data_IF_214105821335
#
_entry.id   IF_214105821335
#
_cell.length_a   1.000
_cell.length_b   1.000
_cell.length_c   1.000
_cell.angle_alpha   90.00
_cell.angle_beta   90.00
_cell.angle_gamma   90.00
#
_symmetry.space_group_name_H-M   'P 1'
#
loop_
_entity.id
_entity.type
_entity.pdbx_description
1 polymer ?
2 non-polymer ?
3 non-polymer ?
4 non-polymer ?
5 non-polymer ?
6 water ?
#
# COMPACT_ATOMS: atom_id res chain seq x y z
N UNK A 4 33.94 -4.25 3.52
CA UNK A 4 32.78 -4.11 2.59
C UNK A 4 32.24 -2.70 2.66
N UNK A 5 32.05 -2.09 1.50
CA UNK A 5 31.46 -0.72 1.38
C UNK A 5 29.93 -0.79 1.44
N UNK A 6 29.32 -0.07 2.39
CA UNK A 6 27.87 -0.15 2.59
C UNK A 6 27.28 1.26 2.52
N UNK A 7 25.94 1.30 2.43
CA UNK A 7 25.23 2.57 2.51
C UNK A 7 23.96 2.33 3.31
N UNK A 8 23.36 3.43 3.75
CA UNK A 8 22.16 3.41 4.62
C UNK A 8 20.95 3.88 3.84
N UNK A 9 19.88 3.11 3.91
CA UNK A 9 18.61 3.46 3.24
C UNK A 9 17.49 3.29 4.23
N UNK A 10 16.63 4.31 4.32
CA UNK A 10 15.53 4.36 5.32
C UNK A 10 14.17 4.30 4.64
N UNK A 11 13.27 3.52 5.25
CA UNK A 11 11.82 3.56 4.90
C UNK A 11 11.02 3.68 6.17
N UNK A 12 9.79 4.21 6.03
CA UNK A 12 8.86 4.36 7.18
C UNK A 12 7.57 3.60 6.93
N UNK A 13 6.75 3.61 7.95
CA UNK A 13 5.35 3.14 7.88
C UNK A 13 4.55 3.96 8.89
N UNK A 14 3.24 3.98 8.68
CA UNK A 14 2.33 4.51 9.72
C UNK A 14 1.31 3.44 10.04
N UNK A 15 0.79 3.53 11.25
CA UNK A 15 -0.17 2.53 11.72
C UNK A 15 -1.58 2.84 11.18
N UNK A 16 -2.46 1.87 11.35
CA UNK A 16 -3.82 2.00 10.78
C UNK A 16 -4.60 3.14 11.46
N UNK A 17 -4.21 3.59 12.64
CA UNK A 17 -4.83 4.72 13.33
C UNK A 17 -4.25 6.08 12.98
N UNK A 18 -3.22 6.14 12.15
CA UNK A 18 -2.74 7.44 11.71
C UNK A 18 -3.84 8.11 10.91
N UNK A 19 -4.09 9.41 11.09
CA UNK A 19 -5.29 10.00 10.47
C UNK A 19 -5.30 9.96 8.95
N UNK A 20 -4.13 10.06 8.29
CA UNK A 20 -4.13 9.94 6.82
C UNK A 20 -4.47 8.49 6.44
N UNK A 21 -3.89 7.50 7.11
CA UNK A 21 -4.21 6.11 6.76
C UNK A 21 -5.67 5.78 7.08
N UNK A 22 -6.20 6.37 8.13
CA UNK A 22 -7.64 6.19 8.46
C UNK A 22 -8.47 6.57 7.23
N UNK A 23 -8.13 7.69 6.61
CA UNK A 23 -8.86 8.17 5.43
C UNK A 23 -8.73 7.20 4.28
N UNK A 24 -7.52 6.65 4.02
CA UNK A 24 -7.37 5.62 2.96
C UNK A 24 -8.30 4.44 3.23
N UNK A 25 -8.34 3.97 4.47
CA UNK A 25 -9.16 2.81 4.83
C UNK A 25 -10.64 3.12 4.64
N UNK A 26 -11.10 4.30 5.10
CA UNK A 26 -12.53 4.66 4.89
C UNK A 26 -12.85 4.69 3.40
N UNK A 27 -12.00 5.35 2.61
CA UNK A 27 -12.22 5.45 1.17
C UNK A 27 -12.34 4.07 0.53
N UNK A 28 -11.45 3.15 0.90
CA UNK A 28 -11.53 1.80 0.32
C UNK A 28 -12.64 0.93 0.90
N UNK A 29 -13.04 1.18 2.15
CA UNK A 29 -14.23 0.47 2.69
C UNK A 29 -15.47 0.89 1.91
N UNK A 30 -15.55 2.16 1.54
CA UNK A 30 -16.67 2.63 0.70
C UNK A 30 -16.61 1.95 -0.65
N UNK A 31 -15.43 1.92 -1.28
CA UNK A 31 -15.27 1.25 -2.57
C UNK A 31 -15.69 -0.21 -2.47
N UNK A 32 -15.21 -0.93 -1.48
CA UNK A 32 -15.57 -2.36 -1.35
C UNK A 32 -17.08 -2.51 -1.25
N UNK A 33 -17.72 -1.66 -0.47
CA UNK A 33 -19.19 -1.78 -0.28
C UNK A 33 -19.90 -1.59 -1.62
N UNK A 34 -19.45 -0.62 -2.41
CA UNK A 34 -20.05 -0.41 -3.75
C UNK A 34 -19.86 -1.64 -4.62
N UNK A 35 -18.63 -2.13 -4.71
CA UNK A 35 -18.34 -3.26 -5.63
C UNK A 35 -19.05 -4.53 -5.19
N UNK A 36 -19.30 -4.72 -3.92
CA UNK A 36 -19.94 -5.97 -3.43
C UNK A 36 -21.33 -6.10 -4.06
N UNK A 37 -22.01 -4.98 -4.26
CA UNK A 37 -23.34 -4.97 -4.89
C UNK A 37 -23.29 -4.70 -6.38
N UNK A 38 -22.36 -3.88 -6.84
CA UNK A 38 -22.32 -3.42 -8.24
C UNK A 38 -20.87 -3.40 -8.68
N UNK A 39 -20.40 -4.46 -9.34
CA UNK A 39 -18.98 -4.52 -9.76
C UNK A 39 -18.61 -3.41 -10.74
N UNK A 40 -19.57 -2.78 -11.41
CA UNK A 40 -19.30 -1.73 -12.41
C UNK A 40 -19.40 -0.34 -11.80
N UNK A 41 -19.40 -0.23 -10.49
CA UNK A 41 -19.43 1.07 -9.80
C UNK A 41 -18.24 1.92 -10.27
N UNK A 42 -18.51 3.20 -10.50
CA UNK A 42 -17.47 4.21 -10.67
C UNK A 42 -17.31 4.92 -9.34
N UNK A 43 -16.11 4.90 -8.81
CA UNK A 43 -15.87 5.38 -7.44
C UNK A 43 -14.63 6.25 -7.44
N UNK A 44 -14.77 7.46 -6.93
CA UNK A 44 -13.68 8.40 -6.66
C UNK A 44 -13.98 8.99 -5.28
N UNK A 45 -13.79 8.19 -4.25
CA UNK A 45 -14.22 8.53 -2.89
C UNK A 45 -13.03 9.04 -2.08
N UNK A 46 -13.08 10.31 -1.75
CA UNK A 46 -12.06 10.99 -0.94
C UNK A 46 -12.56 11.12 0.48
N UNK A 47 -11.67 11.04 1.45
CA UNK A 47 -12.02 11.21 2.87
C UNK A 47 -11.08 12.22 3.47
N UNK A 48 -11.60 13.06 4.38
CA UNK A 48 -10.72 13.86 5.23
C UNK A 48 -11.24 13.80 6.65
N UNK A 49 -10.39 14.15 7.58
CA UNK A 49 -10.74 14.05 9.01
C UNK A 49 -9.97 15.10 9.78
N UNK A 50 -10.57 15.51 10.87
CA UNK A 50 -9.94 16.40 11.86
C UNK A 50 -10.66 16.13 13.20
N UNK A 51 -10.31 16.87 14.23
CA UNK A 51 -10.89 16.59 15.54
C UNK A 51 -12.40 16.41 15.43
N UNK A 52 -12.88 15.27 15.91
CA UNK A 52 -14.32 14.98 16.00
C UNK A 52 -15.07 15.01 14.67
N UNK A 53 -14.39 14.79 13.54
CA UNK A 53 -15.12 14.86 12.26
C UNK A 53 -14.46 13.99 11.20
N UNK A 54 -15.30 13.36 10.41
CA UNK A 54 -14.89 12.72 9.15
C UNK A 54 -15.79 13.25 8.07
N UNK A 55 -15.25 13.58 6.91
CA UNK A 55 -16.06 13.93 5.74
C UNK A 55 -15.70 12.99 4.59
N UNK A 56 -16.70 12.38 3.99
CA UNK A 56 -16.50 11.62 2.73
C UNK A 56 -17.02 12.48 1.61
N UNK A 57 -16.29 12.51 0.51
CA UNK A 57 -16.63 13.38 -0.61
C UNK A 57 -16.12 12.73 -1.89
N UNK A 58 -16.23 13.46 -2.98
CA UNK A 58 -15.93 12.91 -4.29
C UNK A 58 -17.20 12.46 -4.98
N UNK A 59 -17.06 11.51 -5.90
CA UNK A 59 -18.10 11.20 -6.89
C UNK A 59 -18.26 9.69 -6.97
N UNK A 60 -19.49 9.22 -6.94
CA UNK A 60 -19.79 7.79 -7.09
C UNK A 60 -20.98 7.64 -8.04
N UNK A 61 -20.84 6.77 -9.04
CA UNK A 61 -21.96 6.30 -9.86
C UNK A 61 -22.12 4.81 -9.60
N UNK A 62 -23.28 4.39 -9.11
CA UNK A 62 -23.44 2.99 -8.69
C UNK A 62 -24.90 2.62 -8.69
N UNK A 63 -25.13 1.32 -8.85
CA UNK A 63 -26.44 0.72 -8.56
C UNK A 63 -26.51 0.28 -7.10
N UNK A 64 -25.39 0.24 -6.39
CA UNK A 64 -25.37 -0.22 -4.99
C UNK A 64 -26.11 0.75 -4.07
N UNK A 65 -26.57 0.21 -2.97
CA UNK A 65 -27.15 0.98 -1.86
C UNK A 65 -26.16 0.89 -0.71
N UNK A 66 -25.46 1.98 -0.46
CA UNK A 66 -24.34 1.99 0.50
C UNK A 66 -24.60 3.04 1.57
N UNK A 67 -24.48 2.63 2.82
CA UNK A 67 -24.67 3.52 3.98
C UNK A 67 -23.31 4.14 4.29
N UNK A 68 -22.99 5.23 3.61
CA UNK A 68 -21.66 5.84 3.72
C UNK A 68 -21.32 6.16 5.17
N UNK A 69 -22.26 6.77 5.89
CA UNK A 69 -21.99 7.14 7.29
C UNK A 69 -21.69 5.88 8.12
N UNK A 70 -22.47 4.82 7.93
CA UNK A 70 -22.27 3.60 8.70
C UNK A 70 -20.90 3.01 8.37
N UNK A 71 -20.49 3.05 7.10
CA UNK A 71 -19.16 2.52 6.73
C UNK A 71 -18.09 3.34 7.44
N UNK A 72 -18.23 4.66 7.46
CA UNK A 72 -17.26 5.50 8.20
C UNK A 72 -17.18 5.02 9.65
N UNK A 73 -18.31 4.98 10.31
CA UNK A 73 -18.30 4.68 11.75
C UNK A 73 -17.78 3.27 12.02
N UNK A 74 -18.19 2.31 11.21
CA UNK A 74 -17.73 0.92 11.39
C UNK A 74 -16.22 0.82 11.19
N UNK A 75 -15.70 1.52 10.19
CA UNK A 75 -14.26 1.46 9.89
C UNK A 75 -13.47 2.06 11.05
N UNK A 76 -13.89 3.22 11.52
CA UNK A 76 -13.24 3.89 12.66
C UNK A 76 -13.32 3.01 13.92
N UNK A 77 -14.49 2.45 14.19
CA UNK A 77 -14.67 1.66 15.41
C UNK A 77 -13.75 0.44 15.40
N UNK A 78 -13.66 -0.26 14.27
CA UNK A 78 -12.87 -1.50 14.19
C UNK A 78 -11.37 -1.21 14.35
N UNK A 79 -10.92 -0.06 13.89
CA UNK A 79 -9.53 0.39 14.10
C UNK A 79 -9.27 0.65 15.58
N UNK A 80 -10.29 1.01 16.34
CA UNK A 80 -10.13 1.25 17.77
C UNK A 80 -10.54 2.63 18.22
N UNK A 81 -11.11 3.43 17.32
CA UNK A 81 -11.50 4.81 17.66
C UNK A 81 -12.88 4.76 18.30
N UNK A 82 -12.89 4.50 19.60
CA UNK A 82 -14.14 4.23 20.34
C UNK A 82 -14.44 5.33 21.36
N UNK A 83 -13.62 6.36 21.47
CA UNK A 83 -13.82 7.42 22.48
C UNK A 83 -13.04 8.66 22.09
N UNK A 84 -13.45 9.80 22.62
CA UNK A 84 -12.69 11.06 22.43
C UNK A 84 -11.27 10.86 22.98
N UNK A 85 -11.11 10.13 24.08
CA UNK A 85 -9.81 9.97 24.78
C UNK A 85 -8.79 9.29 23.85
N UNK A 86 -9.24 8.36 22.99
CA UNK A 86 -8.30 7.61 22.10
C UNK A 86 -8.18 8.29 20.74
N UNK A 87 -8.91 9.39 20.51
CA UNK A 87 -8.59 10.31 19.41
C UNK A 87 -9.75 10.53 18.47
N UNK A 88 -10.83 9.76 18.60
CA UNK A 88 -12.05 9.92 17.79
C UNK A 88 -13.07 8.94 18.32
N UNK A 89 -14.28 9.41 18.56
CA UNK A 89 -15.38 8.53 18.98
C UNK A 89 -16.20 8.13 17.74
N UNK A 90 -16.07 6.90 17.28
CA UNK A 90 -16.73 6.45 16.04
C UNK A 90 -18.24 6.64 16.14
N UNK A 91 -18.81 6.51 17.32
CA UNK A 91 -20.28 6.50 17.45
C UNK A 91 -20.81 7.93 17.53
N UNK A 92 -20.01 8.86 18.05
CA UNK A 92 -20.50 10.21 18.40
C UNK A 92 -19.93 11.30 17.50
N UNK A 93 -18.87 11.05 16.77
CA UNK A 93 -18.22 12.12 15.99
C UNK A 93 -19.14 12.57 14.87
N UNK A 94 -18.85 13.75 14.35
CA UNK A 94 -19.56 14.27 13.16
C UNK A 94 -19.11 13.52 11.93
N UNK A 95 -20.06 13.08 11.13
CA UNK A 95 -19.77 12.45 9.83
C UNK A 95 -20.52 13.25 8.79
N UNK A 96 -19.79 13.95 7.95
CA UNK A 96 -20.33 14.77 6.88
C UNK A 96 -20.31 13.95 5.60
N UNK A 97 -21.48 13.66 5.06
CA UNK A 97 -21.62 12.86 3.84
C UNK A 97 -21.77 13.82 2.68
N UNK A 98 -20.71 13.97 1.90
CA UNK A 98 -20.57 15.04 0.89
C UNK A 98 -20.17 14.45 -0.47
N UNK A 99 -20.73 13.30 -0.78
CA UNK A 99 -20.50 12.59 -2.04
C UNK A 99 -21.55 12.99 -3.06
N UNK A 100 -21.13 13.24 -4.31
CA UNK A 100 -22.09 13.37 -5.41
C UNK A 100 -22.45 11.97 -5.86
N UNK A 101 -23.61 11.51 -5.42
CA UNK A 101 -24.11 10.15 -5.68
C UNK A 101 -24.97 10.19 -6.95
N UNK A 102 -24.67 9.34 -7.90
CA UNK A 102 -25.47 9.16 -9.12
C UNK A 102 -25.80 7.68 -9.30
N UNK A 103 -26.91 7.44 -9.96
CA UNK A 103 -27.18 6.12 -10.53
C UNK A 103 -26.65 6.14 -11.96
N UNK A 104 -26.47 4.96 -12.59
CA UNK A 104 -25.93 4.96 -13.93
C UNK A 104 -26.83 5.68 -14.93
N UNK A 105 -26.22 6.14 -16.00
CA UNK A 105 -26.91 6.89 -17.07
C UNK A 105 -28.03 6.02 -17.62
N UNK A 106 -29.16 6.63 -17.88
CA UNK A 106 -30.28 5.99 -18.59
C UNK A 106 -30.23 6.48 -20.02
N UNK A 107 -30.11 5.55 -20.95
CA UNK A 107 -29.92 5.92 -22.36
C UNK A 107 -30.74 5.01 -23.26
N UNK A 108 -31.03 5.54 -24.43
CA UNK A 108 -31.80 4.83 -25.44
C UNK A 108 -30.93 4.59 -26.65
N UNK A 109 -30.71 3.32 -26.98
CA UNK A 109 -29.93 2.84 -28.14
C UNK A 109 -29.84 1.32 -28.21
N UNK A 110 -29.57 0.76 -29.41
CA UNK A 110 -29.53 -0.70 -29.69
C UNK A 110 -28.29 -1.34 -29.03
N UNK A 116 -17.94 1.23 -23.72
CA UNK A 116 -17.17 0.57 -24.82
C UNK A 116 -16.58 -0.74 -24.29
N UNK A 117 -16.15 -1.65 -25.14
CA UNK A 117 -15.70 -3.00 -24.70
C UNK A 117 -14.29 -2.92 -24.13
N UNK A 118 -13.94 -3.86 -23.22
CA UNK A 118 -12.66 -3.82 -22.51
C UNK A 118 -11.44 -3.79 -23.41
N UNK A 119 -11.53 -4.41 -24.58
CA UNK A 119 -10.41 -4.46 -25.52
C UNK A 119 -10.14 -3.09 -26.13
N UNK A 120 -11.13 -2.22 -26.20
CA UNK A 120 -11.00 -0.99 -27.02
C UNK A 120 -11.10 0.27 -26.19
N UNK A 121 -11.64 0.18 -24.97
CA UNK A 121 -11.95 1.40 -24.18
C UNK A 121 -10.65 2.14 -23.84
N UNK A 122 -10.71 3.45 -23.96
CA UNK A 122 -9.56 4.29 -23.62
C UNK A 122 -9.34 4.37 -22.12
N UNK A 123 -8.11 4.73 -21.72
CA UNK A 123 -7.83 5.07 -20.32
C UNK A 123 -8.78 6.17 -19.85
N UNK A 124 -9.14 6.13 -18.58
CA UNK A 124 -10.00 7.17 -18.03
C UNK A 124 -9.26 8.44 -17.71
N UNK A 125 -7.94 8.40 -17.73
CA UNK A 125 -7.10 9.57 -17.41
C UNK A 125 -5.72 9.30 -17.98
N UNK A 126 -4.91 10.35 -18.04
CA UNK A 126 -3.48 10.21 -18.29
C UNK A 126 -2.75 9.84 -17.01
N UNK A 127 -1.47 9.62 -17.14
CA UNK A 127 -0.56 9.46 -16.01
C UNK A 127 0.40 8.33 -16.25
N UNK A 128 1.30 8.17 -15.29
CA UNK A 128 2.31 7.11 -15.36
C UNK A 128 2.40 6.42 -14.02
N UNK A 129 2.82 5.15 -14.09
CA UNK A 129 2.87 4.28 -12.89
C UNK A 129 4.13 3.42 -12.98
N UNK A 130 4.68 3.10 -11.82
CA UNK A 130 5.88 2.26 -11.73
C UNK A 130 5.62 1.04 -10.87
N UNK A 131 6.27 -0.04 -11.29
CA UNK A 131 6.34 -1.28 -10.52
C UNK A 131 7.80 -1.58 -10.20
N UNK A 132 8.01 -2.25 -9.09
CA UNK A 132 9.37 -2.56 -8.61
C UNK A 132 9.35 -3.91 -7.95
N UNK A 133 10.50 -4.59 -8.07
CA UNK A 133 10.72 -5.84 -7.34
C UNK A 133 12.23 -6.00 -7.13
N UNK A 134 12.56 -6.74 -6.09
CA UNK A 134 13.96 -6.93 -5.66
C UNK A 134 14.03 -8.26 -4.95
N UNK A 135 15.10 -9.02 -5.23
CA UNK A 135 15.24 -10.38 -4.68
C UNK A 135 15.74 -10.39 -3.25
N UNK A 136 15.77 -9.28 -2.59
CA UNK A 136 16.37 -9.21 -1.25
C UNK A 136 15.44 -9.78 -0.15
N UNK A 137 14.16 -10.01 -0.42
CA UNK A 137 13.22 -10.69 0.50
C UNK A 137 12.39 -11.70 -0.28
N UNK A 138 11.77 -12.69 0.40
CA UNK A 138 11.01 -13.69 -0.35
C UNK A 138 9.81 -13.14 -1.13
N UNK A 139 9.20 -12.08 -0.62
CA UNK A 139 8.06 -11.43 -1.31
C UNK A 139 8.54 -10.42 -2.33
N UNK A 140 9.84 -10.33 -2.55
CA UNK A 140 10.43 -9.54 -3.64
C UNK A 140 10.17 -8.05 -3.44
N UNK A 141 10.29 -7.63 -2.18
CA UNK A 141 10.16 -6.24 -1.74
C UNK A 141 11.40 -5.78 -1.00
N UNK A 142 11.62 -4.45 -0.93
CA UNK A 142 12.80 -3.92 -0.25
C UNK A 142 12.71 -4.16 1.25
N UNK A 143 13.80 -4.60 1.87
CA UNK A 143 13.78 -4.94 3.29
C UNK A 143 13.45 -3.73 4.18
N UNK A 144 13.98 -2.55 3.87
CA UNK A 144 13.70 -1.39 4.75
C UNK A 144 12.17 -1.17 4.86
N UNK A 145 11.50 -1.25 3.71
CA UNK A 145 10.03 -1.09 3.65
C UNK A 145 9.35 -2.24 4.37
N UNK A 146 9.75 -3.47 4.07
CA UNK A 146 9.10 -4.64 4.70
C UNK A 146 9.19 -4.55 6.21
N UNK A 147 10.36 -4.22 6.75
CA UNK A 147 10.50 -4.21 8.22
C UNK A 147 9.72 -3.06 8.84
N UNK A 148 9.77 -1.87 8.25
CA UNK A 148 8.99 -0.76 8.83
C UNK A 148 7.51 -1.14 8.87
N UNK A 149 7.03 -1.70 7.76
CA UNK A 149 5.62 -2.08 7.60
C UNK A 149 5.24 -3.17 8.59
N UNK A 150 6.07 -4.18 8.71
CA UNK A 150 5.76 -5.31 9.62
C UNK A 150 5.79 -4.84 11.07
N UNK A 151 6.63 -3.89 11.43
CA UNK A 151 6.58 -3.35 12.80
C UNK A 151 5.20 -2.71 13.05
N UNK A 152 4.69 -1.95 12.08
CA UNK A 152 3.36 -1.36 12.22
C UNK A 152 2.27 -2.40 12.34
N UNK A 153 2.29 -3.38 11.47
CA UNK A 153 1.27 -4.45 11.53
C UNK A 153 1.35 -5.15 12.88
N UNK A 154 2.55 -5.35 13.39
CA UNK A 154 2.73 -6.04 14.67
C UNK A 154 2.18 -5.19 15.83
N UNK A 155 2.39 -3.88 15.79
CA UNK A 155 1.80 -2.99 16.80
C UNK A 155 0.29 -3.14 16.80
N UNK A 156 -0.34 -3.18 15.64
CA UNK A 156 -1.80 -3.36 15.59
C UNK A 156 -2.17 -4.73 16.16
N UNK A 157 -1.43 -5.76 15.79
CA UNK A 157 -1.72 -7.14 16.24
C UNK A 157 -1.70 -7.26 17.75
N UNK A 158 -0.64 -6.78 18.39
CA UNK A 158 -0.52 -6.97 19.86
C UNK A 158 -1.46 -6.03 20.62
N UNK A 159 -1.93 -4.97 19.95
CA UNK A 159 -2.93 -4.11 20.63
C UNK A 159 -4.27 -4.85 20.60
N UNK A 160 -4.64 -5.38 19.43
CA UNK A 160 -5.98 -5.98 19.27
C UNK A 160 -6.09 -7.33 19.97
N UNK A 161 -4.99 -8.05 20.14
CA UNK A 161 -5.10 -9.37 20.80
C UNK A 161 -4.86 -9.23 22.30
N UNK A 162 -4.63 -8.02 22.80
CA UNK A 162 -4.49 -7.78 24.25
C UNK A 162 -3.10 -8.03 24.79
N UNK A 163 -2.14 -8.45 23.99
CA UNK A 163 -0.77 -8.66 24.51
C UNK A 163 -0.20 -7.34 25.02
N UNK A 164 -0.41 -6.26 24.29
CA UNK A 164 -0.01 -4.90 24.69
C UNK A 164 -1.26 -4.01 24.65
N UNK A 165 -2.14 -4.21 25.62
CA UNK A 165 -3.46 -3.56 25.62
C UNK A 165 -3.29 -2.06 25.92
N UNK A 166 -2.13 -1.63 26.40
CA UNK A 166 -1.80 -0.21 26.66
C UNK A 166 -1.68 0.56 25.34
N UNK A 167 -1.52 -0.12 24.22
CA UNK A 167 -1.37 0.58 22.93
C UNK A 167 -2.69 1.24 22.52
N UNK A 168 -2.55 2.30 21.74
CA UNK A 168 -3.69 2.95 21.07
C UNK A 168 -3.42 2.93 19.57
N UNK A 169 -4.43 3.31 18.74
CA UNK A 169 -4.32 2.97 17.33
C UNK A 169 -3.25 3.68 16.48
N UNK A 170 -2.90 4.90 16.84
CA UNK A 170 -1.99 5.71 16.03
C UNK A 170 -0.54 5.33 16.34
N UNK A 171 0.31 5.59 15.38
CA UNK A 171 1.75 5.43 15.56
C UNK A 171 2.47 5.39 14.22
N UNK A 172 3.78 5.38 14.31
CA UNK A 172 4.64 5.40 13.13
C UNK A 172 5.88 4.56 13.44
N UNK A 173 6.47 4.00 12.40
CA UNK A 173 7.69 3.20 12.52
C UNK A 173 8.65 3.59 11.41
N UNK A 174 9.93 3.28 11.59
CA UNK A 174 10.92 3.67 10.57
C UNK A 174 12.15 2.79 10.76
N UNK A 175 12.66 2.26 9.67
CA UNK A 175 13.82 1.35 9.73
C UNK A 175 14.87 1.80 8.73
N UNK A 176 16.10 1.92 9.21
CA UNK A 176 17.29 2.21 8.40
C UNK A 176 18.06 0.91 8.25
N UNK A 177 18.23 0.46 7.01
CA UNK A 177 18.97 -0.78 6.69
C UNK A 177 20.30 -0.38 6.07
N UNK A 178 21.35 -1.09 6.48
CA UNK A 178 22.69 -0.98 5.90
C UNK A 178 22.79 -2.03 4.80
N UNK A 179 23.04 -1.57 3.58
CA UNK A 179 23.04 -2.36 2.35
C UNK A 179 24.44 -2.41 1.73
N UNK A 180 24.66 -3.49 1.00
CA UNK A 180 25.79 -3.65 0.06
C UNK A 180 25.23 -3.77 -1.36
N UNK A 181 25.89 -3.17 -2.34
CA UNK A 181 25.52 -3.25 -3.75
C UNK A 181 26.34 -4.35 -4.44
N UNK A 182 25.69 -5.45 -4.81
CA UNK A 182 26.35 -6.59 -5.51
C UNK A 182 25.95 -6.51 -6.98
N UNK A 183 26.74 -5.88 -7.80
CA UNK A 183 26.49 -5.90 -9.26
C UNK A 183 25.09 -5.39 -9.59
N UNK A 184 24.64 -4.39 -8.83
CA UNK A 184 23.33 -3.73 -9.03
C UNK A 184 22.24 -4.25 -8.11
N UNK A 185 22.46 -5.42 -7.54
CA UNK A 185 21.51 -6.04 -6.60
C UNK A 185 21.73 -5.46 -5.21
N UNK A 186 20.64 -5.34 -4.48
CA UNK A 186 20.67 -4.78 -3.14
C UNK A 186 20.74 -5.90 -2.13
N UNK A 187 21.81 -5.93 -1.35
CA UNK A 187 22.06 -7.02 -0.39
C UNK A 187 22.00 -6.43 1.02
N UNK A 188 20.93 -6.69 1.78
CA UNK A 188 20.87 -6.16 3.13
C UNK A 188 21.91 -6.84 4.02
N UNK A 189 22.59 -6.03 4.81
CA UNK A 189 23.62 -6.52 5.75
C UNK A 189 23.10 -6.53 7.17
N UNK A 190 22.54 -5.42 7.61
CA UNK A 190 22.11 -5.30 9.02
C UNK A 190 21.09 -4.17 9.11
N UNK A 191 20.33 -4.21 10.19
CA UNK A 191 19.48 -3.08 10.58
C UNK A 191 20.28 -2.10 11.44
N UNK A 192 20.38 -0.89 10.94
CA UNK A 192 21.18 0.18 11.54
C UNK A 192 20.41 0.91 12.65
N UNK A 193 19.16 1.28 12.36
CA UNK A 193 18.34 2.07 13.29
C UNK A 193 16.89 1.61 13.17
N UNK A 194 16.26 1.47 14.33
CA UNK A 194 14.81 1.18 14.42
C UNK A 194 14.19 2.31 15.24
N UNK A 195 13.14 2.91 14.70
CA UNK A 195 12.35 3.96 15.36
C UNK A 195 10.91 3.48 15.45
N UNK A 196 10.33 3.63 16.63
CA UNK A 196 8.88 3.45 16.83
C UNK A 196 8.40 4.63 17.66
N UNK A 197 7.34 5.26 17.20
CA UNK A 197 6.59 6.26 18.00
C UNK A 197 5.15 5.77 18.03
N UNK A 198 4.68 5.26 19.17
CA UNK A 198 3.32 4.68 19.23
C UNK A 198 2.47 5.44 20.24
N UNK A 199 1.20 5.56 19.90
CA UNK A 199 0.19 6.06 20.82
C UNK A 199 -0.03 5.01 21.92
N UNK A 200 -0.39 5.50 23.10
CA UNK A 200 -0.57 4.62 24.28
C UNK A 200 -1.53 5.27 25.29
N UNK A 201 -1.93 4.49 26.29
CA UNK A 201 -2.88 4.97 27.33
C UNK A 201 -2.11 5.75 28.42
N UNK A 202 -2.82 6.38 29.35
CA UNK A 202 -2.18 7.26 30.36
C UNK A 202 -1.65 6.51 31.59
N UNK A 203 -1.66 5.18 31.58
CA UNK A 203 -1.22 4.43 32.80
C UNK A 203 0.16 3.82 32.60
N UNK A 204 0.46 3.30 31.41
CA UNK A 204 1.74 2.58 31.13
C UNK A 204 2.94 3.51 31.34
N UNK A 205 4.01 3.01 31.96
CA UNK A 205 5.22 3.84 32.18
C UNK A 205 6.12 3.81 30.94
N UNK A 206 7.05 4.76 30.85
CA UNK A 206 7.99 4.83 29.71
C UNK A 206 8.85 3.56 29.67
N UNK A 207 9.22 3.06 30.85
CA UNK A 207 10.03 1.81 30.97
C UNK A 207 9.24 0.62 30.43
N UNK A 208 7.94 0.50 30.73
CA UNK A 208 7.09 -0.61 30.25
C UNK A 208 6.94 -0.49 28.74
N UNK A 209 6.73 0.71 28.24
CA UNK A 209 6.59 0.91 26.76
C UNK A 209 7.87 0.41 26.08
N UNK A 210 9.04 0.82 26.57
CA UNK A 210 10.31 0.49 25.89
C UNK A 210 10.52 -1.02 25.96
N UNK A 211 10.31 -1.64 27.12
CA UNK A 211 10.54 -3.09 27.25
C UNK A 211 9.56 -3.85 26.36
N UNK A 212 8.28 -3.48 26.36
CA UNK A 212 7.30 -4.22 25.56
C UNK A 212 7.56 -3.99 24.06
N UNK A 213 7.96 -2.79 23.66
CA UNK A 213 8.28 -2.59 22.24
C UNK A 213 9.43 -3.50 21.85
N UNK A 214 10.47 -3.58 22.67
CA UNK A 214 11.63 -4.44 22.30
C UNK A 214 11.20 -5.90 22.23
N UNK A 215 10.46 -6.37 23.23
CA UNK A 215 10.25 -7.82 23.41
C UNK A 215 9.03 -8.31 22.62
N UNK A 216 7.96 -7.54 22.57
CA UNK A 216 6.73 -8.00 21.92
C UNK A 216 6.62 -7.55 20.46
N UNK A 217 7.38 -6.53 20.06
CA UNK A 217 7.22 -5.95 18.71
C UNK A 217 8.49 -6.11 17.87
N UNK A 218 9.62 -5.59 18.34
CA UNK A 218 10.84 -5.58 17.50
C UNK A 218 11.39 -7.01 17.38
N UNK A 219 11.55 -7.70 18.50
CA UNK A 219 12.21 -9.02 18.47
C UNK A 219 11.47 -9.98 17.53
N UNK A 220 10.13 -10.12 17.60
CA UNK A 220 9.45 -11.05 16.70
C UNK A 220 9.50 -10.66 15.22
N UNK A 221 9.62 -9.38 14.93
CA UNK A 221 9.51 -8.91 13.53
C UNK A 221 10.85 -8.95 12.83
N UNK A 222 11.89 -8.46 13.47
CA UNK A 222 13.17 -8.27 12.75
C UNK A 222 14.00 -9.53 12.91
N UNK A 223 14.40 -10.19 11.80
CA UNK A 223 15.26 -11.37 11.90
C UNK A 223 16.49 -11.05 12.76
N UNK A 224 16.83 -11.97 13.64
CA UNK A 224 17.94 -11.81 14.59
C UNK A 224 19.25 -11.56 13.82
N UNK A 225 19.40 -12.16 12.64
CA UNK A 225 20.64 -12.02 11.85
C UNK A 225 20.90 -10.56 11.49
N UNK A 226 19.88 -9.71 11.49
CA UNK A 226 20.06 -8.29 11.10
C UNK A 226 20.26 -7.37 12.31
N UNK A 227 20.09 -7.90 13.52
CA UNK A 227 20.22 -7.07 14.75
C UNK A 227 21.56 -7.36 15.40
N UNK A 228 22.19 -6.32 15.93
CA UNK A 228 23.45 -6.52 16.68
C UNK A 228 23.56 -5.47 17.78
N UNK A 229 24.65 -5.48 18.51
CA UNK A 229 24.79 -4.60 19.68
C UNK A 229 24.92 -3.14 19.24
N UNK A 230 25.25 -2.87 17.98
CA UNK A 230 25.35 -1.46 17.50
C UNK A 230 23.99 -0.94 17.01
N UNK A 231 23.02 -1.78 16.71
CA UNK A 231 21.72 -1.29 16.21
C UNK A 231 21.19 -0.22 17.17
N UNK A 232 20.74 0.88 16.61
CA UNK A 232 20.23 2.03 17.39
C UNK A 232 18.71 1.88 17.50
N UNK A 233 18.18 2.03 18.70
CA UNK A 233 16.74 2.03 18.93
C UNK A 233 16.30 3.39 19.44
N UNK A 234 15.27 3.93 18.80
CA UNK A 234 14.58 5.15 19.27
C UNK A 234 13.14 4.72 19.54
N UNK A 235 12.74 4.71 20.81
CA UNK A 235 11.44 4.19 21.25
C UNK A 235 10.69 5.34 21.92
N UNK A 236 9.64 5.79 21.26
CA UNK A 236 8.89 7.00 21.69
C UNK A 236 9.88 8.08 22.08
N UNK A 237 10.78 8.49 21.17
CA UNK A 237 11.83 9.45 21.52
C UNK A 237 11.35 10.83 21.92
N UNK A 238 10.17 11.24 21.46
CA UNK A 238 9.70 12.60 21.80
C UNK A 238 8.89 12.59 23.10
N UNK A 239 8.84 11.45 23.78
CA UNK A 239 8.15 11.36 25.08
C UNK A 239 6.74 10.86 24.94
N UNK A 240 5.82 11.36 25.78
CA UNK A 240 4.38 10.88 25.61
C UNK A 240 3.50 11.22 24.32
N UNK A 241 2.78 10.12 24.05
CA UNK A 241 1.90 10.04 22.86
C UNK A 241 0.57 9.47 23.32
N UNK A 242 -0.22 10.28 24.03
CA UNK A 242 -1.53 9.78 24.52
C UNK A 242 -2.62 10.22 23.53
N UNK A 243 -2.47 11.42 23.00
CA UNK A 243 -3.36 12.06 21.99
C UNK A 243 -2.97 11.50 20.62
N UNK A 244 -3.96 11.04 19.85
CA UNK A 244 -3.67 10.54 18.50
C UNK A 244 -4.86 10.52 17.58
N UNK A 245 -4.65 9.89 16.45
CA UNK A 245 -5.69 9.88 15.43
C UNK A 245 -5.96 11.29 14.90
N UNK A 246 -7.22 11.56 14.53
CA UNK A 246 -7.58 12.85 13.99
C UNK A 246 -7.52 13.99 15.01
N UNK A 247 -7.44 13.69 16.31
CA UNK A 247 -7.49 14.74 17.34
C UNK A 247 -6.30 15.69 17.19
N UNK A 248 -6.56 16.92 16.77
CA UNK A 248 -5.51 17.92 16.54
C UNK A 248 -4.59 17.57 15.37
N UNK A 249 -4.99 16.70 14.43
CA UNK A 249 -4.07 16.20 13.36
C UNK A 249 -4.88 15.75 12.14
N UNK A 250 -5.13 16.69 11.26
CA UNK A 250 -5.97 16.46 10.10
C UNK A 250 -5.38 15.37 9.19
N UNK A 251 -6.27 14.58 8.62
CA UNK A 251 -5.91 13.51 7.69
C UNK A 251 -6.65 13.64 6.40
N UNK A 252 -6.09 13.04 5.35
CA UNK A 252 -6.69 13.06 4.01
C UNK A 252 -6.35 11.74 3.31
N UNK A 253 -7.20 11.29 2.41
CA UNK A 253 -6.89 10.16 1.52
C UNK A 253 -5.70 10.51 0.66
N UNK A 254 -4.84 9.51 0.40
CA UNK A 254 -3.82 9.62 -0.66
C UNK A 254 -2.59 10.41 -0.23
N UNK A 255 -2.28 10.43 1.04
CA UNK A 255 -1.12 11.15 1.61
C UNK A 255 -0.06 10.20 2.16
N UNK A 256 -0.16 8.93 1.80
CA UNK A 256 0.81 7.91 2.26
C UNK A 256 1.21 7.02 1.06
N UNK A 257 1.44 7.64 -0.09
CA UNK A 257 1.54 6.85 -1.34
C UNK A 257 2.87 6.10 -1.43
N UNK A 258 3.88 6.53 -0.70
CA UNK A 258 5.21 5.85 -0.71
C UNK A 258 5.16 4.68 0.27
N UNK A 259 4.51 4.85 1.41
CA UNK A 259 4.22 3.70 2.32
C UNK A 259 3.34 2.67 1.62
N UNK A 260 2.42 3.13 0.78
CA UNK A 260 1.51 2.21 0.06
C UNK A 260 2.24 1.37 -0.96
N UNK A 261 3.46 1.78 -1.37
CA UNK A 261 4.17 1.16 -2.54
C UNK A 261 5.51 0.59 -2.09
N UNK A 262 6.61 1.36 -2.23
CA UNK A 262 7.96 0.76 -2.13
C UNK A 262 8.87 1.50 -1.17
N UNK A 263 8.38 2.47 -0.38
CA UNK A 263 9.21 2.97 0.73
C UNK A 263 10.42 3.76 0.29
N UNK A 264 10.38 4.39 -0.88
CA UNK A 264 11.49 5.19 -1.39
C UNK A 264 12.25 4.48 -2.49
N UNK A 265 12.12 3.18 -2.55
CA UNK A 265 12.74 2.35 -3.61
C UNK A 265 11.91 2.45 -4.88
N UNK A 266 12.49 2.02 -6.00
CA UNK A 266 11.74 2.05 -7.24
C UNK A 266 11.44 3.47 -7.64
N UNK A 267 10.18 3.78 -7.86
CA UNK A 267 9.75 5.13 -8.27
C UNK A 267 8.24 5.21 -8.03
N UNK A 268 7.70 6.40 -8.17
CA UNK A 268 6.24 6.59 -8.08
C UNK A 268 5.85 7.60 -9.14
N UNK A 269 4.70 7.34 -9.78
CA UNK A 269 4.12 8.24 -10.77
C UNK A 269 3.18 9.29 -10.20
N UNK A 270 2.86 9.20 -8.93
CA UNK A 270 2.11 10.24 -8.20
C UNK A 270 0.70 9.89 -7.80
N UNK A 271 0.04 8.96 -8.47
CA UNK A 271 -1.38 8.75 -8.19
C UNK A 271 -1.63 7.90 -6.96
N UNK A 272 -2.52 8.37 -6.10
CA UNK A 272 -2.95 7.57 -4.95
C UNK A 272 -3.82 6.41 -5.40
N UNK A 273 -3.99 5.44 -4.54
CA UNK A 273 -4.82 4.26 -4.84
C UNK A 273 -6.21 4.31 -4.19
N UNK A 274 -6.27 4.68 -2.92
CA UNK A 274 -7.50 4.39 -2.14
C UNK A 274 -8.66 5.26 -2.61
N UNK A 275 -9.84 4.65 -2.57
CA UNK A 275 -11.08 5.32 -2.99
C UNK A 275 -11.32 5.27 -4.47
N UNK A 276 -10.42 4.64 -5.24
CA UNK A 276 -10.54 4.59 -6.71
C UNK A 276 -10.96 3.21 -7.15
N UNK A 277 -12.04 3.14 -7.93
CA UNK A 277 -12.43 1.86 -8.51
C UNK A 277 -11.31 1.37 -9.41
N UNK A 278 -11.31 0.06 -9.68
CA UNK A 278 -10.19 -0.54 -10.39
C UNK A 278 -10.29 -0.43 -11.92
N UNK A 279 -11.20 0.39 -12.45
CA UNK A 279 -11.10 0.83 -13.86
C UNK A 279 -10.08 1.95 -13.98
N UNK A 280 -9.65 2.54 -12.87
CA UNK A 280 -8.77 3.71 -12.92
C UNK A 280 -7.31 3.27 -13.06
N UNK A 281 -6.64 3.79 -14.06
CA UNK A 281 -5.27 3.32 -14.39
C UNK A 281 -4.31 3.66 -13.25
N UNK A 282 -4.56 4.66 -12.43
CA UNK A 282 -3.65 4.88 -11.28
C UNK A 282 -3.57 3.64 -10.42
N UNK A 283 -4.65 2.87 -10.33
CA UNK A 283 -4.69 1.69 -9.48
C UNK A 283 -4.35 0.46 -10.33
N UNK A 284 -5.14 0.13 -11.33
CA UNK A 284 -4.91 -1.09 -12.13
C UNK A 284 -3.50 -1.04 -12.78
N UNK A 285 -3.13 0.12 -13.31
CA UNK A 285 -1.82 0.24 -13.97
C UNK A 285 -0.68 -0.01 -13.02
N UNK A 286 -0.76 0.57 -11.82
CA UNK A 286 0.29 0.35 -10.81
C UNK A 286 0.33 -1.12 -10.39
N UNK A 287 -0.85 -1.73 -10.27
CA UNK A 287 -0.88 -3.15 -9.85
C UNK A 287 -0.27 -4.05 -10.95
N UNK A 288 -0.60 -3.78 -12.20
CA UNK A 288 -0.04 -4.64 -13.27
C UNK A 288 1.48 -4.41 -13.40
N UNK A 289 1.99 -3.20 -13.19
CA UNK A 289 3.47 -3.05 -13.31
C UNK A 289 4.16 -3.65 -12.09
N UNK A 290 3.54 -3.70 -10.91
CA UNK A 290 4.08 -4.55 -9.83
C UNK A 290 4.14 -5.98 -10.32
N UNK A 291 3.06 -6.49 -10.88
CA UNK A 291 3.05 -7.90 -11.32
C UNK A 291 4.17 -8.10 -12.36
N UNK A 292 4.35 -7.16 -13.26
CA UNK A 292 5.38 -7.29 -14.31
C UNK A 292 6.77 -7.26 -13.68
N UNK A 293 7.10 -6.31 -12.82
CA UNK A 293 8.43 -6.24 -12.20
C UNK A 293 8.64 -7.50 -11.39
N UNK A 294 7.66 -7.92 -10.59
CA UNK A 294 7.81 -9.12 -9.77
C UNK A 294 8.05 -10.34 -10.66
N UNK A 295 7.35 -10.41 -11.77
CA UNK A 295 7.49 -11.56 -12.70
C UNK A 295 8.87 -11.57 -13.33
N UNK A 296 9.41 -10.41 -13.70
CA UNK A 296 10.76 -10.35 -14.28
C UNK A 296 11.76 -10.96 -13.29
N UNK A 297 11.68 -10.55 -12.04
CA UNK A 297 12.64 -11.06 -11.02
C UNK A 297 12.35 -12.54 -10.72
N UNK A 298 11.10 -12.90 -10.50
CA UNK A 298 10.77 -14.26 -10.08
C UNK A 298 11.08 -15.28 -11.17
N UNK A 299 10.97 -14.92 -12.44
CA UNK A 299 11.29 -15.83 -13.55
C UNK A 299 12.81 -15.94 -13.75
N UNK A 300 13.61 -15.20 -12.99
CA UNK A 300 15.07 -15.33 -13.03
C UNK A 300 15.74 -14.39 -14.03
N UNK A 301 15.01 -13.52 -14.72
CA UNK A 301 15.56 -12.61 -15.76
C UNK A 301 16.47 -11.57 -15.11
N UNK A 302 16.23 -11.24 -13.84
CA UNK A 302 16.95 -10.16 -13.16
C UNK A 302 16.84 -10.35 -11.67
N UNK A 303 17.69 -9.67 -10.92
CA UNK A 303 17.57 -9.63 -9.44
C UNK A 303 16.73 -8.46 -8.94
N UNK A 304 16.57 -7.45 -9.79
CA UNK A 304 15.88 -6.20 -9.42
C UNK A 304 15.29 -5.64 -10.71
N UNK A 305 14.10 -5.03 -10.62
CA UNK A 305 13.47 -4.50 -11.85
C UNK A 305 12.54 -3.36 -11.52
N UNK A 306 12.57 -2.36 -12.37
CA UNK A 306 11.67 -1.20 -12.36
C UNK A 306 10.97 -1.19 -13.70
N UNK A 307 9.64 -1.02 -13.68
CA UNK A 307 8.82 -0.99 -14.90
C UNK A 307 7.97 0.27 -14.85
N UNK A 308 7.97 1.07 -15.90
CA UNK A 308 7.02 2.22 -16.02
C UNK A 308 6.05 1.91 -17.14
N UNK A 309 4.79 2.33 -16.94
CA UNK A 309 3.79 2.43 -18.02
C UNK A 309 3.21 3.85 -17.97
N UNK A 310 2.71 4.34 -19.09
CA UNK A 310 1.97 5.62 -19.11
C UNK A 310 0.80 5.55 -20.07
N UNK A 311 -0.16 6.45 -19.84
CA UNK A 311 -1.44 6.47 -20.53
C UNK A 311 -1.83 7.89 -20.94
N UNK A 312 -2.72 7.97 -21.92
CA UNK A 312 -3.45 9.20 -22.29
C UNK A 312 -4.94 8.95 -22.10
N UNK A 313 -5.67 9.93 -21.60
CA UNK A 313 -7.13 9.82 -21.54
C UNK A 313 -7.66 9.50 -22.94
N UNK A 314 -8.58 8.56 -23.00
CA UNK A 314 -9.24 8.23 -24.25
C UNK A 314 -8.47 7.32 -25.17
N UNK A 315 -7.28 6.89 -24.77
CA UNK A 315 -6.42 6.03 -25.64
C UNK A 315 -6.25 4.68 -24.95
N UNK A 316 -6.52 3.50 -25.59
CA UNK A 316 -6.41 2.21 -24.88
C UNK A 316 -4.98 1.69 -24.72
N UNK A 317 -4.10 2.00 -25.67
CA UNK A 317 -2.75 1.46 -25.57
C UNK A 317 -1.90 2.43 -24.80
N UNK A 318 -0.97 1.91 -23.98
CA UNK A 318 -0.08 2.79 -23.25
C UNK A 318 0.75 3.64 -24.20
N UNK A 319 1.09 4.85 -23.73
CA UNK A 319 1.94 5.77 -24.52
C UNK A 319 3.42 5.34 -24.47
N UNK A 320 3.83 4.66 -23.41
CA UNK A 320 5.22 4.25 -23.21
C UNK A 320 5.25 3.11 -22.20
N UNK A 321 6.29 2.31 -22.33
CA UNK A 321 6.69 1.28 -21.36
C UNK A 321 8.21 1.31 -21.27
N UNK A 322 8.78 1.25 -20.08
CA UNK A 322 10.21 0.90 -19.98
C UNK A 322 10.39 -0.16 -18.92
N UNK A 323 11.55 -0.78 -19.03
CA UNK A 323 12.10 -1.73 -18.03
C UNK A 323 13.55 -1.36 -17.75
N UNK A 324 13.90 -1.33 -16.49
CA UNK A 324 15.29 -1.11 -16.00
C UNK A 324 15.59 -2.22 -15.00
N UNK A 325 16.67 -2.97 -15.20
CA UNK A 325 17.05 -4.00 -14.23
C UNK A 325 18.27 -3.60 -13.39
N UNK A 326 18.66 -2.34 -13.42
CA UNK A 326 19.78 -1.87 -12.58
C UNK A 326 21.03 -2.69 -12.87
N UNK A 327 21.21 -3.10 -14.13
CA UNK A 327 22.40 -3.87 -14.56
C UNK A 327 22.35 -5.30 -14.01
N UNK A 328 21.25 -5.74 -13.42
CA UNK A 328 21.14 -7.11 -12.90
C UNK A 328 20.51 -8.07 -13.91
N UNK A 329 20.03 -7.59 -15.03
CA UNK A 329 19.39 -8.47 -15.99
C UNK A 329 20.37 -9.45 -16.57
N UNK A 330 19.90 -10.67 -16.77
CA UNK A 330 20.73 -11.74 -17.37
C UNK A 330 20.62 -11.72 -18.89
N UNK A 331 19.61 -11.02 -19.40
CA UNK A 331 19.48 -10.71 -20.84
C UNK A 331 19.28 -9.21 -20.92
N UNK A 332 19.46 -8.61 -22.10
CA UNK A 332 19.36 -7.15 -22.20
C UNK A 332 17.98 -6.63 -21.80
N UNK A 333 17.98 -5.43 -21.23
CA UNK A 333 16.72 -4.78 -20.85
C UNK A 333 15.79 -4.61 -22.05
N UNK A 334 16.33 -4.38 -23.24
CA UNK A 334 15.44 -4.22 -24.41
C UNK A 334 14.72 -5.54 -24.70
N UNK A 335 15.37 -6.68 -24.45
CA UNK A 335 14.72 -7.99 -24.65
C UNK A 335 13.68 -8.24 -23.55
N UNK A 336 14.00 -7.85 -22.32
CA UNK A 336 13.02 -7.98 -21.21
C UNK A 336 11.80 -7.10 -21.53
N UNK A 337 12.00 -5.90 -22.04
CA UNK A 337 10.89 -5.01 -22.44
C UNK A 337 9.98 -5.71 -23.45
N UNK A 338 10.59 -6.33 -24.47
CA UNK A 338 9.80 -7.02 -25.50
C UNK A 338 8.96 -8.12 -24.86
N UNK A 339 9.57 -8.91 -23.97
CA UNK A 339 8.86 -10.02 -23.31
C UNK A 339 7.72 -9.49 -22.44
N UNK A 340 7.99 -8.43 -21.70
CA UNK A 340 6.93 -7.82 -20.84
C UNK A 340 5.77 -7.32 -21.70
N UNK A 341 6.07 -6.62 -22.78
CA UNK A 341 5.02 -6.09 -23.66
C UNK A 341 4.23 -7.22 -24.29
N UNK A 342 4.86 -8.33 -24.63
CA UNK A 342 4.16 -9.45 -25.28
C UNK A 342 3.29 -10.20 -24.27
N UNK A 343 3.74 -10.29 -23.01
CA UNK A 343 3.14 -11.16 -21.99
C UNK A 343 2.03 -10.46 -21.19
N UNK A 344 2.13 -9.15 -21.04
CA UNK A 344 1.18 -8.37 -20.24
C UNK A 344 0.28 -7.60 -21.20
N UNK A 345 -0.97 -7.46 -20.80
CA UNK A 345 -1.95 -6.66 -21.56
C UNK A 345 -2.18 -5.37 -20.76
N UNK A 346 -1.63 -4.27 -21.24
CA UNK A 346 -1.66 -2.98 -20.54
C UNK A 346 -2.92 -2.19 -20.90
N UNK A 347 -3.84 -2.72 -21.68
CA UNK A 347 -5.07 -1.98 -22.00
C UNK A 347 -5.92 -1.87 -20.74
N UNK A 348 -6.44 -0.67 -20.40
CA UNK A 348 -7.17 -0.44 -19.16
C UNK A 348 -8.30 -1.45 -18.89
N UNK A 349 -9.12 -1.70 -19.89
CA UNK A 349 -10.26 -2.59 -19.67
C UNK A 349 -9.78 -4.00 -19.38
N UNK A 350 -8.67 -4.38 -20.00
CA UNK A 350 -8.14 -5.75 -19.86
C UNK A 350 -7.42 -5.93 -18.53
N UNK A 351 -6.69 -4.91 -18.06
CA UNK A 351 -5.99 -5.00 -16.75
C UNK A 351 -6.98 -5.36 -15.65
N UNK A 352 -8.10 -4.67 -15.65
CA UNK A 352 -9.09 -4.85 -14.58
C UNK A 352 -9.63 -6.28 -14.61
N UNK A 353 -9.90 -6.83 -15.78
CA UNK A 353 -10.40 -8.21 -15.94
C UNK A 353 -9.31 -9.21 -15.56
N UNK A 354 -8.10 -9.03 -16.07
CA UNK A 354 -7.06 -10.04 -15.88
C UNK A 354 -6.63 -10.15 -14.43
N UNK A 355 -6.71 -9.07 -13.68
CA UNK A 355 -6.42 -9.10 -12.23
C UNK A 355 -7.69 -9.32 -11.40
N UNK A 356 -8.82 -9.54 -12.05
CA UNK A 356 -10.08 -9.88 -11.34
C UNK A 356 -10.41 -8.83 -10.29
N UNK A 357 -10.27 -7.57 -10.64
CA UNK A 357 -10.30 -6.51 -9.63
C UNK A 357 -11.71 -6.06 -9.27
N UNK A 358 -12.72 -6.36 -10.07
CA UNK A 358 -14.10 -5.93 -9.74
C UNK A 358 -14.77 -6.90 -8.77
N UNK A 359 -14.26 -8.14 -8.68
CA UNK A 359 -14.84 -9.23 -7.84
C UNK A 359 -15.18 -8.66 -6.46
N UNK A 360 -16.43 -8.81 -6.05
CA UNK A 360 -16.89 -8.21 -4.80
C UNK A 360 -16.92 -9.19 -3.64
N UNK A 361 -17.05 -8.64 -2.43
CA UNK A 361 -17.47 -9.41 -1.26
C UNK A 361 -16.37 -9.96 -0.40
N UNK A 362 -15.10 -9.61 -0.65
CA UNK A 362 -13.92 -10.14 0.07
C UNK A 362 -13.18 -9.01 0.79
N UNK A 363 -13.69 -7.79 0.78
CA UNK A 363 -13.04 -6.66 1.46
C UNK A 363 -11.66 -6.39 0.91
N UNK A 364 -11.44 -6.69 -0.38
CA UNK A 364 -10.14 -6.67 -1.00
C UNK A 364 -9.50 -5.34 -0.80
N UNK A 365 -10.17 -4.24 -1.12
CA UNK A 365 -9.45 -2.97 -1.17
C UNK A 365 -9.21 -2.43 0.24
N UNK A 366 -10.11 -2.66 1.19
CA UNK A 366 -9.80 -2.25 2.57
C UNK A 366 -8.53 -2.96 3.06
N UNK A 367 -8.31 -4.21 2.67
CA UNK A 367 -7.08 -4.92 3.07
C UNK A 367 -5.85 -4.18 2.54
N UNK A 368 -5.92 -3.62 1.34
CA UNK A 368 -4.76 -2.92 0.73
C UNK A 368 -4.45 -1.61 1.44
N UNK A 369 -5.44 -1.01 2.13
CA UNK A 369 -5.37 0.39 2.55
C UNK A 369 -4.60 0.63 3.85
N UNK A 370 -4.11 -0.42 4.47
CA UNK A 370 -3.12 -0.27 5.54
C UNK A 370 -2.08 -1.35 5.33
N UNK A 371 -0.85 -1.03 5.64
CA UNK A 371 0.29 -1.97 5.65
C UNK A 371 0.65 -2.46 4.25
N UNK A 372 0.38 -1.65 3.24
CA UNK A 372 1.02 -1.73 1.93
C UNK A 372 0.18 -2.46 0.90
N UNK A 373 0.23 -2.02 -0.35
CA UNK A 373 -0.52 -2.68 -1.44
C UNK A 373 0.27 -3.85 -2.02
N UNK A 374 1.58 -3.89 -1.76
CA UNK A 374 2.48 -4.87 -2.40
C UNK A 374 3.20 -5.72 -1.37
N UNK A 375 3.61 -6.88 -1.83
CA UNK A 375 4.42 -7.79 -1.00
C UNK A 375 3.62 -8.66 -0.08
N UNK A 376 2.33 -8.79 -0.32
CA UNK A 376 1.44 -9.57 0.56
C UNK A 376 0.96 -10.78 -0.19
N UNK A 377 0.72 -11.86 0.53
CA UNK A 377 0.47 -13.21 -0.08
C UNK A 377 -1.01 -13.54 -0.23
N UNK A 378 -1.86 -12.73 0.35
CA UNK A 378 -3.31 -12.97 0.32
C UNK A 378 -3.79 -13.19 -1.12
N UNK A 379 -4.65 -14.19 -1.38
CA UNK A 379 -5.06 -14.52 -2.73
C UNK A 379 -5.82 -13.39 -3.44
N UNK A 380 -6.39 -12.45 -2.70
CA UNK A 380 -7.05 -11.31 -3.33
C UNK A 380 -6.05 -10.31 -3.92
N UNK A 381 -4.79 -10.40 -3.53
CA UNK A 381 -3.73 -9.56 -4.11
C UNK A 381 -3.26 -10.27 -5.38
N UNK A 382 -4.09 -10.20 -6.42
CA UNK A 382 -3.88 -10.96 -7.66
C UNK A 382 -2.62 -10.49 -8.39
N UNK A 383 -2.23 -9.25 -8.16
CA UNK A 383 -1.04 -8.64 -8.79
C UNK A 383 0.24 -9.14 -8.17
N UNK A 384 0.15 -9.91 -7.09
CA UNK A 384 1.34 -10.53 -6.46
C UNK A 384 1.56 -11.95 -7.02
N UNK A 385 0.67 -12.43 -7.87
CA UNK A 385 0.82 -13.77 -8.49
C UNK A 385 1.70 -13.59 -9.71
N UNK A 386 2.84 -14.25 -9.69
CA UNK A 386 3.82 -14.20 -10.79
C UNK A 386 3.22 -14.81 -12.06
N UNK A 387 3.42 -14.13 -13.19
CA UNK A 387 3.09 -14.68 -14.52
C UNK A 387 4.32 -15.41 -15.04
N UNK A 388 4.15 -16.63 -15.59
CA UNK A 388 5.28 -17.36 -16.16
C UNK A 388 5.70 -16.63 -17.44
N UNK A 389 7.00 -16.37 -17.57
CA UNK A 389 7.54 -15.64 -18.74
C UNK A 389 8.53 -16.57 -19.43
N UNK A 390 8.43 -16.64 -20.75
CA UNK A 390 9.35 -17.42 -21.58
C UNK A 390 10.48 -16.49 -21.95
N UNK A 391 11.69 -16.95 -21.71
CA UNK A 391 12.82 -16.09 -22.11
C UNK A 391 13.96 -16.95 -22.58
N UNK A 392 14.50 -16.46 -23.67
CA UNK A 392 15.65 -16.94 -24.46
C UNK A 392 16.85 -16.76 -23.55
N UNK A 393 17.15 -17.83 -22.87
CA UNK A 393 18.27 -17.89 -21.89
C UNK A 393 19.54 -17.31 -22.50
N UNK A 394 20.39 -16.63 -21.71
CA UNK A 394 21.69 -16.18 -22.18
C UNK A 394 22.59 -17.37 -22.55
X LIG B 1 2.17 14.02 5.15
X LIG B 1 2.85 12.78 4.79
X LIG B 1 2.22 14.88 4.02
X LIG B 1 0.80 13.76 5.52
X LIG B 1 2.89 14.65 6.26
X LIG C 1 14.79 -15.10 13.66
X LIG C 1 15.32 -14.99 12.32
X LIG C 1 15.52 -16.15 14.36
X LIG C 1 13.40 -15.46 13.59
X LIG C 1 14.97 -13.86 14.38
X LIG D 1 2.24 12.70 8.73
X LIG D 1 3.15 11.61 8.20
X LIG D 1 2.87 14.02 8.63
X LIG D 1 0.94 12.73 8.11
X LIG D 1 2.11 12.47 10.15
X LIG E 1 -0.46 14.04 7.09
X LIG F 1 -27.79 5.14 8.16
X LIG G 1 0.15 13.40 23.87
X LIG H 1 -1.81 -9.48 -18.32
X LIG I 1 -8.54 6.31 -15.14
X LIG J 1 -23.02 13.49 12.29
X LIG K 1 -5.63 5.61 30.27
X LIG L 1 -13.08 5.18 -25.12
X LIG M 1 6.86 1.60 -25.31
X LIG N 1 -23.24 6.08 -16.12
X LIG O 1 -7.18 -2.43 7.05
X LIG O 1 -6.58 -3.27 6.08
X LIG O 1 -7.23 -3.14 8.41
X LIG O 1 -5.80 -3.46 8.86
X LIG O 1 -5.67 -3.99 10.17
X LIG O 1 -7.87 -2.23 9.48
X LIG O 1 -8.94 -1.44 8.98
X LIG O 1 -8.06 -4.43 8.18
X LIG O 1 -7.81 -5.64 9.06
X LIG O 1 -6.80 -6.61 8.49
X LIG O 1 -7.04 -6.84 7.09
X LIG O 1 -9.52 -4.16 8.02
X LIG O 1 -10.16 -5.22 7.18
X LIG O 1 -9.46 -5.32 6.01
#
# INVERSE_FOLDING_TARGET
SNAMETFLFTSESVNEGHPDKLCDQISDAVLDACLEQDPDSKVACETCTKTNMVMVFGEITTKATVDYEKIVRDTCRAIGFVSDDVGLDADKCKVLVNIEQQSPDIAQGVHGHFTKCPEEIGAGDQGHMFGYATDETPELMPLSHVLATKLGARLTEVRKNGTCAWLRPDGKTQVTVEYYNDKGAMVPIRVHTVLISTQHDETVTNDEIARDLKEHVIKPVIPEKYLDEKTIFHLNPSGRFVIGGPHGDAGLTGRKIIIDTYGGWGAHGGGAFSGKDPTKVDRSGAYIVRQAAKSVVANGMARRALVQVSYAIGVPEPLSVFVDTYETGLIPDKEILKIVKESFDFRPGMMTINLDLKRGGNGRFLKTAAYGHFGRDDPDFTWEVVKPLKWDKPQA
SO4 S O1 O2 O3 O4
SO4 S O1 O2 O3 O4
SO4 S O1 O2 O3 O4
MG MG
MG MG
CL CL
CL CL
CL CL
CL CL
CL CL
CL CL
CL CL
CL CL
BTB C1 O1 C2 C3 O3 C4 O4 N C5 C6 O6 C7 C8 O8
#
